data_IF_585825610190
#
_entry.id   IF_585825610190
#
_cell.length_a   1.000
_cell.length_b   1.000
_cell.length_c   1.000
_cell.angle_alpha   90.00
_cell.angle_beta   90.00
_cell.angle_gamma   90.00
#
_symmetry.space_group_name_H-M   'P 1'
#
loop_
_entity.id
_entity.type
_entity.pdbx_description
1 polymer ?
#
# COMPACT_ATOMS: atom_id res chain seq x y z
N UNK A 1 6.69 22.87 21.55
CA UNK A 1 6.91 21.51 21.44
C UNK A 1 6.98 21.38 19.85
N UNK A 2 7.51 20.92 19.60
CA UNK A 2 7.38 20.12 17.90
C UNK A 2 6.82 18.93 18.27
N UNK A 3 6.00 18.14 18.21
CA UNK A 3 5.70 16.98 17.36
C UNK A 3 6.12 16.46 16.75
N UNK A 4 7.40 15.70 17.11
CA UNK A 4 8.16 15.13 15.90
C UNK A 4 7.35 13.86 15.39
N UNK A 5 6.60 13.84 14.84
CA UNK A 5 6.00 12.46 14.33
C UNK A 5 7.55 11.69 13.50
N UNK A 6 7.60 10.70 13.42
CA UNK A 6 9.27 10.30 13.16
C UNK A 6 8.52 9.84 11.59
N UNK A 7 9.28 10.38 10.68
CA UNK A 7 9.26 10.65 9.16
C UNK A 7 9.60 9.03 8.77
N UNK A 8 9.84 8.21 9.56
CA UNK A 8 10.05 6.69 9.63
C UNK A 8 9.12 5.98 9.86
N UNK A 9 7.60 6.55 9.83
CA UNK A 9 6.32 5.62 10.28
C UNK A 9 5.55 5.49 9.43
N UNK A 10 5.01 4.35 9.08
CA UNK A 10 3.86 4.43 7.81
C UNK A 10 2.94 3.49 8.47
N UNK A 11 1.35 3.64 7.96
CA UNK A 11 0.36 2.88 7.70
C UNK A 11 0.14 2.02 6.57
N UNK A 12 -0.11 0.51 6.93
CA UNK A 12 -0.49 -0.69 5.92
C UNK A 12 0.52 -2.32 6.31
N UNK A 13 0.54 -2.77 5.42
CA UNK A 13 0.29 -4.03 5.38
C UNK A 13 1.36 -4.48 4.49
N UNK A 14 2.11 -5.81 4.68
CA UNK A 14 2.85 -6.42 4.06
C UNK A 14 1.95 -7.51 3.84
N UNK A 15 1.84 -8.18 2.56
CA UNK A 15 0.92 -9.51 1.92
C UNK A 15 1.53 -10.23 1.24
N UNK A 16 1.98 -11.54 1.35
CA UNK A 16 2.47 -12.54 0.99
C UNK A 16 1.29 -13.23 -0.33
N UNK A 17 1.57 -13.33 -1.50
CA UNK A 17 0.85 -14.14 -2.24
C UNK A 17 1.46 -14.84 -3.16
N UNK A 18 1.39 -15.98 -3.05
CA UNK A 18 2.74 -16.68 -4.45
C UNK A 18 4.14 -16.72 -3.73
N UNK A 19 4.43 -16.55 -4.85
CA UNK A 19 5.82 -16.47 -4.52
C UNK A 19 6.52 -14.60 -4.46
N UNK A 20 4.93 -13.91 -4.66
CA UNK A 20 5.18 -12.37 -4.50
C UNK A 20 5.27 -11.43 -3.37
N UNK A 21 5.70 -10.73 -2.85
CA UNK A 21 5.41 -9.78 -1.67
C UNK A 21 5.04 -8.89 -2.10
N UNK A 22 3.80 -7.97 -1.80
CA UNK A 22 3.23 -6.83 -2.04
C UNK A 22 3.34 -5.98 -0.29
N UNK A 23 3.32 -5.03 -0.52
CA UNK A 23 3.68 -3.90 0.31
C UNK A 23 2.03 -2.68 0.02
N UNK A 24 1.00 -2.36 0.96
CA UNK A 24 0.18 -1.54 0.75
C UNK A 24 0.36 -0.75 2.06
N UNK A 25 0.44 0.60 1.75
CA UNK A 25 0.91 1.60 2.45
C UNK A 25 0.39 2.47 2.21
N UNK A 26 -0.04 3.46 3.13
CA UNK A 26 -0.22 5.03 3.42
C UNK A 26 0.26 5.61 4.12
N UNK A 27 0.72 7.05 3.00
CA UNK A 27 1.57 7.87 3.35
C UNK A 27 1.45 8.84 4.46
N UNK A 28 2.08 9.51 4.83
CA UNK A 28 2.13 10.90 5.97
C UNK A 28 0.86 11.59 5.24
N UNK A 29 1.09 11.81 4.10
CA UNK A 29 0.45 12.96 2.61
C UNK A 29 -1.09 12.20 2.94
N UNK A 30 -1.01 11.18 3.03
CA UNK A 30 -2.78 10.17 2.83
C UNK A 30 -2.87 9.86 1.11
N UNK A 31 -1.36 9.13 0.93
CA UNK A 31 -1.20 8.78 -0.65
C UNK A 31 -1.13 7.45 -0.22
N UNK A 32 -1.81 6.80 -0.94
CA UNK A 32 -1.95 5.53 -1.30
C UNK A 32 -1.35 4.46 -2.29
N UNK A 33 -0.10 3.66 -1.77
CA UNK A 33 0.60 3.12 -2.80
C UNK A 33 0.45 1.79 -2.81
N UNK A 34 0.62 0.89 -3.99
CA UNK A 34 0.92 -0.71 -3.78
C UNK A 34 2.48 -0.78 -4.65
N UNK A 35 3.21 -1.43 -3.72
CA UNK A 35 4.45 -2.20 -4.00
C UNK A 35 4.49 -3.72 -4.48
N UNK A 36 5.10 -4.04 -5.48
CA UNK A 36 5.11 -5.70 -5.56
C UNK A 36 6.86 -5.88 -5.72
N UNK A 37 7.25 -6.38 -4.68
CA UNK A 37 8.80 -7.08 -4.93
C UNK A 37 9.58 -5.80 -4.66
N UNK A 38 8.97 -4.43 -4.03
CA UNK A 38 9.85 -3.36 -3.38
C UNK A 38 9.78 -2.62 -4.30
N UNK A 39 8.74 -2.42 -5.68
CA UNK A 39 8.69 -1.54 -6.51
C UNK A 39 7.65 -1.41 -6.67
N UNK A 40 7.09 0.01 -6.88
CA UNK A 40 5.94 0.82 -6.78
C UNK A 40 5.15 0.53 -8.17
N UNK A 41 3.89 0.10 -7.66
CA UNK A 41 3.09 -0.35 -9.23
C UNK A 41 2.39 0.70 -9.36
N UNK A 42 1.81 1.37 -8.27
CA UNK A 42 0.69 2.12 -8.34
C UNK A 42 0.44 3.04 -7.20
N UNK A 43 0.23 4.50 -7.24
CA UNK A 43 0.23 5.40 -6.15
C UNK A 43 -0.83 6.64 -6.51
N UNK A 44 -1.97 6.51 -5.57
CA UNK A 44 -2.52 7.51 -5.51
C UNK A 44 -2.92 8.46 -4.81
N UNK A 45 -2.44 10.01 -4.84
CA UNK A 45 -2.82 10.86 -3.81
C UNK A 45 -4.12 10.89 -3.13
N UNK A 46 -4.16 11.51 -2.22
CA UNK A 46 -5.12 11.96 -1.19
C UNK A 46 -6.39 12.64 -2.08
N UNK A 47 -7.43 11.90 -1.92
CA UNK A 47 -8.54 12.45 -2.34
C UNK A 47 -9.89 12.67 -1.67
N UNK A 48 -10.55 13.71 -1.91
CA UNK A 48 -11.92 13.71 -1.08
C UNK A 48 -13.47 12.68 -1.56
N UNK A 49 -13.39 11.87 -2.52
CA UNK A 49 -13.75 11.05 -3.12
C UNK A 49 -13.23 9.24 -2.26
N UNK A 50 -14.27 8.59 -1.85
CA UNK A 50 -13.66 7.56 -1.27
C UNK A 50 -14.16 6.47 -2.02
N UNK A 51 -13.97 5.06 -1.72
CA UNK A 51 -12.26 4.50 -1.58
C UNK A 51 -11.17 5.06 -2.74
N UNK A 52 -10.15 5.83 -1.70
CA UNK A 52 -8.59 5.78 -2.48
C UNK A 52 -8.98 4.44 -3.12
N UNK A 53 -8.60 3.91 -3.95
CA UNK A 53 -8.10 2.65 -5.16
C UNK A 53 -7.14 2.38 -5.60
N UNK A 54 -6.18 1.59 -5.91
CA UNK A 54 -5.11 0.96 -6.38
C UNK A 54 -4.94 -0.22 -6.53
N UNK A 55 -4.67 -0.56 -7.81
CA UNK A 55 -4.14 -2.24 -8.83
C UNK A 55 -3.35 -2.17 -9.59
N UNK A 56 -3.01 -3.90 -9.12
CA UNK A 56 -2.15 -4.33 -10.34
C UNK A 56 -2.65 -5.81 -10.64
N UNK A 57 -2.15 -6.11 -12.05
CA UNK A 57 -2.37 -7.59 -12.40
C UNK A 57 -0.83 -7.88 -12.33
N UNK A 58 -1.09 -8.88 -12.00
CA UNK A 58 0.56 -10.35 -12.06
C UNK A 58 0.53 -11.45 -12.93
N UNK A 59 1.37 -11.30 -13.82
CA UNK A 59 1.63 -12.44 -14.26
C UNK A 59 2.12 -13.42 -13.68
N UNK A 60 1.88 -14.80 -13.38
CA UNK A 60 2.25 -16.05 -12.98
C UNK A 60 2.70 -16.78 -13.40
N UNK A 61 2.83 -18.22 -12.99
CA UNK A 61 3.50 -19.27 -13.95
C UNK A 61 2.33 -19.67 -14.49
N UNK A 62 2.51 -20.44 -15.87
CA UNK A 62 1.54 -20.62 -16.94
C UNK A 62 0.34 -19.66 -17.53
N UNK A 63 1.09 -18.30 -17.30
CA UNK A 63 -0.24 -17.38 -18.09
C UNK A 63 -1.16 -16.94 -16.77
N UNK A 64 -1.10 -17.68 -15.76
CA UNK A 64 -1.61 -17.22 -14.33
C UNK A 64 -1.92 -15.73 -14.18
N UNK A 65 -3.23 -15.01 -14.36
CA UNK A 65 -3.30 -13.62 -14.03
C UNK A 65 -4.05 -13.65 -12.77
N UNK A 66 -3.34 -12.57 -11.47
CA UNK A 66 -4.26 -11.98 -10.23
C UNK A 66 -4.06 -10.60 -10.60
N UNK A 67 -5.39 -10.19 -10.19
CA UNK A 67 -5.42 -8.99 -9.95
C UNK A 67 -6.02 -8.62 -8.02
N UNK A 68 -4.34 -7.82 -7.88
CA UNK A 68 -4.25 -7.32 -6.73
C UNK A 68 -5.06 -6.02 -6.55
N UNK A 69 -6.40 -5.98 -5.34
CA UNK A 69 -6.28 -4.48 -5.53
C UNK A 69 -6.56 -4.22 -3.72
N UNK A 70 -6.27 -2.87 -3.66
CA UNK A 70 -6.43 -2.51 -2.39
C UNK A 70 -7.39 -1.08 -2.72
N UNK A 71 -8.23 -0.93 -1.42
CA UNK A 71 -9.06 0.37 -1.65
C UNK A 71 -8.77 0.98 -0.02
N UNK A 72 -8.86 2.21 0.11
CA UNK A 72 -8.84 2.55 1.90
C UNK A 72 -10.02 3.75 1.58
N UNK A 73 -10.48 3.61 3.28
CA UNK A 73 -11.88 4.64 3.11
C UNK A 73 -11.21 5.57 4.14
N UNK A 74 -11.05 6.43 4.28
CA UNK A 74 -10.04 7.18 5.21
C UNK A 74 -11.12 7.74 6.74
N UNK A 75 -12.65 7.95 5.53
CA UNK A 75 -13.22 8.29 7.07
C UNK A 75 -13.97 7.12 7.84
N UNK A 76 -13.67 5.81 7.27
CA UNK A 76 -13.90 4.96 8.59
C UNK A 76 -12.32 4.20 9.00
N UNK A 77 -11.02 4.98 8.56
CA UNK A 77 -9.86 4.43 8.41
C UNK A 77 -10.13 2.80 8.59
N UNK A 78 -10.33 2.40 7.60
CA UNK A 78 -10.57 0.94 7.03
C UNK A 78 -9.93 0.73 5.55
N UNK A 79 -9.06 -0.48 6.09
CA UNK A 79 -8.19 -0.59 3.93
C UNK A 79 -9.07 -2.36 3.93
N UNK A 80 -9.39 -2.65 2.73
CA UNK A 80 -9.80 -3.41 2.14
C UNK A 80 -8.56 -4.00 1.36
N UNK A 81 -8.04 -5.21 1.04
CA UNK A 81 -7.56 -6.05 0.19
C UNK A 81 -8.16 -7.42 -0.62
N UNK A 82 -7.94 -6.74 -2.21
CA UNK A 82 -8.64 -8.07 -2.42
C UNK A 82 -7.76 -9.42 -3.70
N UNK A 83 -8.10 -10.24 -4.01
CA UNK A 83 -7.01 -10.58 -4.75
C UNK A 83 -8.06 -11.48 -5.56
N UNK A 84 -8.16 -11.11 -7.13
CA UNK A 84 -9.77 -11.57 -8.31
C UNK A 84 -10.59 -11.18 -7.16
N UNK A 85 -10.89 -10.44 -6.80
CA UNK A 85 -12.06 -9.95 -5.62
C UNK A 85 -11.93 -10.68 -4.63
N UNK A 86 -11.93 -11.51 -4.47
CA UNK A 86 -11.53 -12.73 -2.91
C UNK A 86 -11.19 -11.09 -2.11
N UNK A 87 -11.65 -11.05 -0.91
CA UNK A 87 -10.94 -10.55 0.41
C UNK A 87 -10.06 -11.09 1.26
N UNK A 88 -8.72 -11.13 0.87
CA UNK A 88 -7.41 -11.43 1.54
C UNK A 88 -7.22 -10.82 3.18
N UNK A 89 -7.61 -9.81 3.17
CA UNK A 89 -7.30 -8.81 4.32
C UNK A 89 -8.68 -7.36 4.61
N UNK A 90 -9.07 -6.91 5.37
CA UNK A 90 -9.75 -5.85 5.80
C UNK A 90 -8.75 -5.85 7.18
N UNK A 91 -9.44 -4.35 7.65
CA UNK A 91 -9.36 -3.76 9.14
C UNK A 91 -8.28 -2.06 9.01
N UNK A 92 -7.95 -1.45 9.97
CA UNK A 92 -7.55 -0.89 9.93
C UNK A 92 -6.26 -0.50 10.35
N UNK A 93 -5.56 0.22 8.92
CA UNK A 93 -3.96 -0.60 8.34
C UNK A 93 -2.93 -0.17 9.87
N UNK A 94 -2.30 -0.85 10.18
CA UNK A 94 -1.80 -0.55 11.13
C UNK A 94 -0.01 0.09 11.01
N UNK A 95 -0.18 0.43 12.08
CA UNK A 95 1.16 1.22 12.07
C UNK A 95 2.79 0.48 11.82
N UNK A 96 3.76 0.54 11.43
CA UNK A 96 4.68 0.22 11.43
C UNK A 96 6.20 0.68 11.23
N UNK A 97 6.97 0.59 11.94
CA UNK A 97 7.97 1.19 11.91
C UNK A 97 9.11 0.95 10.74
N UNK A 98 9.43 1.84 10.04
CA UNK A 98 10.18 2.01 8.06
C UNK A 98 11.59 1.33 8.41
N UNK A 99 11.73 0.48 8.57
CA UNK A 99 13.24 0.05 8.80
C UNK A 99 14.03 0.07 7.31
N UNK A 100 12.65 0.20 6.40
CA UNK A 100 12.39 0.42 5.19
C UNK A 100 13.81 1.48 3.94
N UNK A 101 14.50 1.00 3.99
CA UNK A 101 15.14 2.34 3.26
C UNK A 101 14.81 2.21 1.68
N UNK A 102 14.17 1.40 1.00
CA UNK A 102 13.64 1.41 -0.06
C UNK A 102 12.53 2.19 0.09
N UNK A 103 11.65 2.68 0.84
CA UNK A 103 10.33 3.65 0.88
C UNK A 103 10.60 5.30 1.04
N UNK A 104 12.12 5.41 0.42
CA UNK A 104 12.26 7.05 0.96
C UNK A 104 12.84 7.54 -0.30
N UNK A 105 12.28 6.85 -1.20
CA UNK A 105 11.85 7.98 -2.38
C UNK A 105 11.37 9.06 -2.72
N UNK A 106 10.76 9.40 -1.87
CA UNK A 106 10.26 10.56 -1.66
C UNK A 106 11.06 12.02 -1.55
N UNK A 107 12.67 11.48 -1.67
CA UNK A 107 13.70 12.96 -1.71
C UNK A 107 13.83 12.83 -3.15
N UNK A 108 14.16 13.73 -3.67
CA UNK A 108 14.64 14.14 -5.56
C UNK A 108 16.13 14.11 -5.39
N UNK A 109 16.88 13.13 -6.09
CA UNK A 109 18.02 12.60 -6.09
C UNK A 109 18.61 14.26 -5.97
N UNK A 110 19.44 14.82 -4.90
CA UNK A 110 20.38 15.79 -5.42
C UNK A 110 21.49 15.61 -6.27
#
# INVERSE_FOLDING_TARGET
MKSGFDNNTMRGIELKHRHKTYHLFIRLSGALELHMDRCLRKRRETQAAEPQYVWTNVELEWEEHHYIEARYFQSRDELIITVNRDEVWRGSPPVWNADTVWLRDDEPFE
#
